data_IF_863171501611
#
_entry.id   IF_863171501611
#
_cell.length_a   1.000
_cell.length_b   1.000
_cell.length_c   1.000
_cell.angle_alpha   90.00
_cell.angle_beta   90.00
_cell.angle_gamma   90.00
#
_symmetry.space_group_name_H-M   'P 1'
#
loop_
_entity.id
_entity.type
_entity.pdbx_description
1 polymer ?
#
# COMPACT_ATOMS: atom_id res chain seq x y z
N UNK A 1 -18.31 26.27 -1.68
CA UNK A 1 -18.55 25.19 -2.24
C UNK A 1 -18.70 23.90 -1.18
N UNK A 2 -19.66 23.43 -1.35
CA UNK A 2 -20.07 22.62 0.19
C UNK A 2 -19.05 21.59 -0.24
N UNK A 3 -18.17 21.16 1.14
CA UNK A 3 -17.03 19.74 1.16
C UNK A 3 -18.19 18.73 1.05
N UNK A 4 -18.20 18.13 0.26
CA UNK A 4 -19.09 16.48 -0.45
C UNK A 4 -18.14 16.36 1.23
N UNK A 5 -18.96 15.44 1.83
CA UNK A 5 -18.62 14.52 3.14
C UNK A 5 -18.56 13.33 1.96
N UNK A 6 -17.62 12.26 1.75
CA UNK A 6 -16.87 11.18 1.36
C UNK A 6 -17.23 10.30 2.54
N UNK A 7 -17.66 8.86 2.85
CA UNK A 7 -17.34 8.14 3.92
C UNK A 7 -16.64 6.77 3.10
N UNK A 8 -16.13 6.21 3.51
CA UNK A 8 -15.68 5.15 3.14
C UNK A 8 -15.66 4.23 4.14
N UNK A 9 -15.93 3.23 4.38
CA UNK A 9 -15.79 1.97 5.48
C UNK A 9 -14.95 0.28 4.87
N UNK A 10 -13.69 0.53 4.89
CA UNK A 10 -13.34 -0.92 4.30
C UNK A 10 -13.79 -2.12 4.92
N UNK A 11 -14.01 -3.06 4.12
CA UNK A 11 -14.25 -4.32 4.61
C UNK A 11 -15.72 -4.53 4.98
N UNK A 12 -16.36 -3.63 4.27
CA UNK A 12 -18.05 -3.56 5.16
C UNK A 12 -18.62 -4.86 4.38
N UNK A 13 -18.40 -4.95 3.06
CA UNK A 13 -18.63 -6.40 2.68
C UNK A 13 -17.91 -7.58 1.88
N UNK A 14 -17.29 -8.37 1.68
CA UNK A 14 -16.80 -9.65 1.59
C UNK A 14 -17.60 -11.00 0.94
N UNK A 15 -16.82 -11.24 -0.29
CA UNK A 15 -17.65 -12.00 -1.19
C UNK A 15 -17.26 -13.51 -0.14
N UNK A 16 -16.60 -13.88 1.17
CA UNK A 16 -16.59 -14.88 1.56
C UNK A 16 -17.94 -15.32 2.08
N UNK A 17 -18.70 -16.33 2.62
CA UNK A 17 -19.40 -17.31 2.68
C UNK A 17 -19.89 -16.90 4.44
N UNK A 18 -18.77 -16.91 5.16
CA UNK A 18 -18.93 -16.59 6.09
C UNK A 18 -19.37 -14.75 6.43
N UNK A 19 -18.67 -14.23 5.66
CA UNK A 19 -19.54 -12.35 5.45
C UNK A 19 -20.84 -12.42 5.07
N UNK A 20 -21.19 -13.07 3.77
CA UNK A 20 -23.01 -13.03 3.21
C UNK A 20 -23.38 -13.79 4.65
N UNK A 21 -23.01 -14.49 5.26
CA UNK A 21 -24.01 -15.31 6.40
C UNK A 21 -24.13 -14.26 7.44
N UNK A 22 -22.94 -13.27 8.00
CA UNK A 22 -23.28 -12.11 9.04
C UNK A 22 -24.03 -11.21 8.23
N UNK A 23 -23.80 -10.52 7.10
CA UNK A 23 -24.78 -9.60 6.48
C UNK A 23 -25.66 -9.50 6.68
N UNK A 24 -26.87 -11.22 6.74
CA UNK A 24 -27.69 -11.47 6.75
C UNK A 24 -28.52 -11.34 8.22
N UNK A 25 -28.10 -11.50 9.24
CA UNK A 25 -28.42 -11.54 10.37
C UNK A 25 -28.23 -10.12 10.73
N UNK A 26 -27.36 -8.89 10.05
CA UNK A 26 -27.18 -7.94 10.84
C UNK A 26 -28.23 -6.60 11.11
N UNK A 27 -28.60 -5.95 11.86
CA UNK A 27 -29.80 -4.78 11.85
C UNK A 27 -29.00 -3.67 12.13
N UNK A 28 -28.64 -3.07 10.30
CA UNK A 28 -28.91 -1.67 10.27
C UNK A 28 -29.44 -0.71 10.29
N UNK A 29 -30.46 -0.86 11.18
CA UNK A 29 -31.63 0.14 11.00
C UNK A 29 -31.51 2.04 10.66
N UNK A 30 -30.12 2.39 11.19
CA UNK A 30 -29.58 3.46 10.96
C UNK A 30 -28.50 4.34 9.29
N UNK A 31 -27.84 2.64 8.86
CA UNK A 31 -28.04 2.69 7.39
C UNK A 31 -28.80 2.08 6.16
N UNK A 32 -29.87 1.70 6.62
CA UNK A 32 -31.12 1.24 6.19
C UNK A 32 -32.05 3.18 5.48
N UNK A 33 -32.33 3.46 6.90
CA UNK A 33 -32.73 4.51 6.90
C UNK A 33 -31.90 5.34 5.77
N UNK A 34 -30.40 5.72 5.57
CA UNK A 34 -29.49 6.29 5.05
C UNK A 34 -30.25 5.95 3.36
N UNK A 35 -29.02 4.69 3.25
CA UNK A 35 -29.13 4.09 1.79
C UNK A 35 -30.89 4.11 1.31
N UNK A 36 -31.87 4.36 1.82
CA UNK A 36 -32.99 4.54 1.15
C UNK A 36 -33.16 5.84 0.50
N UNK A 37 -32.18 7.14 1.43
CA UNK A 37 -31.97 8.52 0.86
C UNK A 37 -30.94 8.64 -0.49
N UNK A 38 -30.31 7.87 -0.66
CA UNK A 38 -29.12 7.82 -1.32
C UNK A 38 -29.13 6.99 -2.80
N UNK A 39 -28.86 7.65 -3.91
CA UNK A 39 -28.82 7.14 -5.06
C UNK A 39 -27.39 6.23 -5.29
N UNK A 40 -27.76 5.01 -5.92
CA UNK A 40 -26.73 3.99 -6.22
C UNK A 40 -25.58 4.62 -6.89
N UNK A 41 -24.49 4.69 -6.83
CA UNK A 41 -23.52 5.41 -8.12
C UNK A 41 -23.18 3.91 -8.79
N UNK A 42 -22.45 3.78 -9.92
CA UNK A 42 -21.16 2.97 -10.63
C UNK A 42 -20.34 2.47 -9.31
N UNK A 43 -20.39 0.82 -9.37
CA UNK A 43 -19.43 0.29 -8.37
C UNK A 43 -18.30 0.12 -8.69
N UNK A 44 -17.64 -0.11 -8.18
CA UNK A 44 -15.70 -0.47 -8.26
C UNK A 44 -15.75 -2.00 -8.44
N UNK A 45 -16.10 -2.73 -9.28
CA UNK A 45 -15.64 -3.97 -8.87
C UNK A 45 -14.46 -4.33 -9.54
N UNK A 46 -13.74 -5.28 -8.83
CA UNK A 46 -12.16 -5.72 -9.03
C UNK A 46 -11.89 -7.14 -8.64
N UNK A 47 -11.24 -7.55 -9.36
CA UNK A 47 -11.09 -9.07 -8.91
C UNK A 47 -10.12 -8.66 -7.70
N UNK A 48 -10.14 -10.34 -7.14
CA UNK A 48 -9.34 -10.21 -5.83
C UNK A 48 -7.14 -10.38 -6.08
N UNK A 49 -7.21 -9.90 -7.59
CA UNK A 49 -5.66 -10.09 -7.56
C UNK A 49 -5.60 -8.75 -8.20
N UNK A 50 -6.29 -7.67 -8.22
CA UNK A 50 -5.70 -6.43 -8.45
C UNK A 50 -5.03 -5.55 -7.37
N UNK A 51 -3.43 -4.99 -8.03
CA UNK A 51 -2.77 -4.53 -6.91
C UNK A 51 -3.11 -3.60 -6.01
N UNK A 52 -4.62 -2.88 -5.61
CA UNK A 52 -4.87 -1.97 -5.06
C UNK A 52 -5.91 -2.06 -4.38
N UNK A 53 -6.11 -2.27 -2.88
CA UNK A 53 -7.35 -2.70 -2.61
C UNK A 53 -8.54 -1.78 -2.93
N UNK A 54 -10.19 -2.68 -2.47
CA UNK A 54 -11.12 -1.89 -3.42
C UNK A 54 -10.88 -0.08 -2.50
N UNK A 55 -10.67 -0.06 -1.02
CA UNK A 55 -11.45 1.22 -0.73
C UNK A 55 -10.02 1.85 -1.12
N UNK A 56 -8.56 1.72 -0.85
CA UNK A 56 -7.87 2.56 -1.53
C UNK A 56 -8.40 3.26 -2.92
N UNK A 57 -8.51 2.40 -3.73
CA UNK A 57 -9.27 3.18 -5.17
C UNK A 57 -10.35 3.71 -5.15
N UNK A 58 -11.30 3.68 -4.71
CA UNK A 58 -12.18 4.48 -3.85
C UNK A 58 -11.76 5.98 -3.38
N UNK A 59 -10.81 5.67 -2.61
CA UNK A 59 -10.21 6.85 -1.97
C UNK A 59 -9.47 7.88 -2.59
N UNK A 60 -8.75 7.06 -3.79
CA UNK A 60 -7.63 7.93 -4.63
C UNK A 60 -8.94 8.69 -5.79
N UNK A 61 -10.28 8.06 -6.00
CA UNK A 61 -10.81 8.59 -6.77
C UNK A 61 -11.65 9.70 -6.01
N UNK A 62 -11.91 9.86 -4.89
CA UNK A 62 -12.40 10.60 -4.15
C UNK A 62 -11.74 11.83 -4.14
N UNK A 63 -10.30 11.67 -4.22
CA UNK A 63 -9.08 12.73 -4.10
C UNK A 63 -8.88 13.21 -5.28
N UNK A 64 -9.33 12.59 -6.34
CA UNK A 64 -9.04 12.71 -7.44
C UNK A 64 -7.63 12.60 -8.00
N UNK A 65 -6.86 11.17 -7.66
CA UNK A 65 -5.68 11.34 -7.89
C UNK A 65 -5.54 10.68 -8.79
N UNK A 66 -4.53 10.57 -10.20
CA UNK A 66 -4.31 10.00 -11.15
C UNK A 66 -3.82 8.37 -10.78
N UNK A 67 -3.86 7.61 -11.66
CA UNK A 67 -3.20 6.14 -11.42
C UNK A 67 -4.44 5.18 -11.85
N UNK A 68 -3.33 3.83 -12.07
CA UNK A 68 -4.62 2.45 -11.94
C UNK A 68 -4.62 2.01 -11.01
N UNK A 69 -4.62 0.86 -11.02
CA UNK A 69 -4.40 -0.54 -10.24
C UNK A 69 -2.90 -0.43 -10.30
N UNK A 70 -2.52 -0.61 -8.37
CA UNK A 70 -1.11 -0.40 -8.33
C UNK A 70 -0.02 0.60 -8.38
N UNK A 71 -0.39 1.95 -9.09
CA UNK A 71 0.13 3.23 -9.54
C UNK A 71 -0.33 4.18 -8.82
N UNK A 72 -1.55 4.43 -8.08
CA UNK A 72 -1.58 5.54 -6.88
C UNK A 72 -0.65 5.98 -6.06
N UNK A 73 -0.46 6.98 -6.38
CA UNK A 73 0.65 8.12 -5.51
C UNK A 73 0.69 8.56 -4.74
N UNK A 74 -0.05 7.57 -3.85
CA UNK A 74 0.15 8.17 -2.34
C UNK A 74 1.62 8.61 -1.24
N UNK A 75 2.19 8.19 -1.58
CA UNK A 75 3.95 9.15 -1.31
C UNK A 75 3.74 10.41 -2.02
N UNK A 76 3.49 10.91 -3.13
CA UNK A 76 3.18 11.86 -3.52
C UNK A 76 2.22 12.88 -2.98
N UNK A 77 1.42 12.16 -2.61
CA UNK A 77 0.17 13.28 -2.21
C UNK A 77 0.38 13.12 -0.61
N UNK A 78 1.08 12.15 -0.43
CA UNK A 78 1.20 12.37 1.45
C UNK A 78 2.33 13.46 1.73
N UNK A 79 3.26 13.72 0.45
CA UNK A 79 4.00 15.05 0.28
C UNK A 79 2.84 16.36 0.04
N UNK A 80 2.16 16.10 -0.51
CA UNK A 80 1.74 17.50 -1.01
C UNK A 80 0.38 17.76 0.23
N UNK A 81 0.02 16.89 0.96
CA UNK A 81 -0.49 16.91 2.24
C UNK A 81 0.44 18.18 3.52
N UNK A 82 1.34 17.75 3.38
CA UNK A 82 2.68 18.10 4.39
C UNK A 82 3.14 19.47 3.97
N UNK A 83 2.46 19.91 2.45
CA UNK A 83 2.97 21.34 2.17
C UNK A 83 3.88 21.31 1.30
N UNK A 84 4.60 19.94 1.09
CA UNK A 84 5.75 19.87 0.07
C UNK A 84 5.46 19.32 -1.63
N UNK A 85 4.11 19.86 -1.76
CA UNK A 85 3.92 19.88 -2.89
C UNK A 85 5.03 20.03 -4.10
N UNK A 86 5.82 20.91 -4.49
CA UNK A 86 6.46 21.13 -5.28
C UNK A 86 8.06 20.10 -5.35
N UNK A 87 8.27 19.58 -4.31
CA UNK A 87 8.99 17.80 -4.22
C UNK A 87 8.16 16.99 -5.03
N UNK A 88 7.23 16.78 -4.67
CA UNK A 88 5.93 15.50 -4.84
C UNK A 88 5.90 15.58 -6.67
N UNK A 89 6.12 17.09 -7.41
CA UNK A 89 5.79 17.37 -8.33
C UNK A 89 6.95 16.91 -9.59
N UNK A 90 8.40 16.96 -9.07
CA UNK A 90 9.51 17.01 -9.90
C UNK A 90 10.36 15.58 -9.58
N UNK A 91 9.84 14.89 -8.60
CA UNK A 91 10.64 13.20 -8.42
C UNK A 91 9.35 12.42 -8.28
N UNK A 92 9.95 10.91 -8.61
CA UNK A 92 8.70 9.74 -8.58
C UNK A 92 9.49 9.46 -7.24
N UNK A 93 8.17 9.33 -5.94
CA UNK A 93 8.10 8.94 -4.82
C UNK A 93 7.60 7.43 -4.54
N UNK A 94 7.66 6.78 -3.84
CA UNK A 94 6.88 5.68 -3.15
C UNK A 94 7.03 5.26 -1.80
N UNK A 95 5.91 4.58 -1.33
CA UNK A 95 6.43 4.62 0.29
C UNK A 95 7.57 2.81 0.01
N UNK A 96 8.18 2.69 1.62
CA UNK A 96 8.50 1.44 1.49
C UNK A 96 8.31 1.75 3.31
N UNK A 97 8.29 -0.04 2.93
CA UNK A 97 7.11 -0.50 4.55
C UNK A 97 8.31 -1.40 4.88
N UNK A 98 9.13 -1.31 5.79
CA UNK A 98 9.64 -2.71 6.76
C UNK A 98 8.37 -3.53 7.15
N UNK A 99 9.06 -4.49 6.88
CA UNK A 99 8.31 -5.98 7.43
C UNK A 99 8.86 -7.17 7.24
N UNK A 100 8.32 -8.44 8.12
CA UNK A 100 8.79 -9.45 8.03
C UNK A 100 8.31 -10.48 7.40
N UNK A 101 9.47 -11.45 6.28
CA UNK A 101 8.54 -12.55 5.62
C UNK A 101 8.87 -13.78 6.46
N UNK A 102 7.60 -14.82 6.38
CA UNK A 102 7.78 -15.97 7.31
C UNK A 102 8.08 -16.58 5.78
N UNK A 103 9.53 -17.78 5.40
CA UNK A 103 9.39 -18.65 4.71
C UNK A 103 9.01 -19.93 5.27
N UNK A 104 8.30 -20.78 4.28
CA UNK A 104 7.58 -21.71 4.74
C UNK A 104 7.89 -22.52 3.44
N UNK A 105 7.90 -23.87 3.60
CA UNK A 105 8.50 -25.14 2.42
C UNK A 105 7.39 -24.65 1.20
N UNK A 106 6.67 -24.08 0.79
CA UNK A 106 6.05 -24.00 -0.28
C UNK A 106 5.71 -22.54 -0.46
N UNK A 107 5.17 -21.25 0.50
CA UNK A 107 5.26 -20.26 -0.31
C UNK A 107 5.87 -19.45 1.05
N UNK A 108 5.80 -18.15 0.77
CA UNK A 108 6.62 -17.04 1.44
C UNK A 108 5.35 -15.88 1.51
N UNK A 109 5.10 -15.63 3.41
CA UNK A 109 3.89 -14.92 3.92
C UNK A 109 5.03 -13.68 4.07
N UNK A 110 3.99 -12.64 3.62
CA UNK A 110 3.95 -11.05 4.43
C UNK A 110 3.26 -11.28 5.96
N UNK A 111 4.03 -10.91 6.90
CA UNK A 111 3.30 -10.64 8.17
C UNK A 111 2.68 -9.17 8.01
N UNK A 112 2.46 -8.78 9.26
CA UNK A 112 1.83 -7.43 9.32
C UNK A 112 2.68 -6.39 9.63
N UNK A 113 3.35 -5.40 8.97
CA UNK A 113 4.17 -4.40 8.98
C UNK A 113 4.22 -3.84 10.66
N UNK A 114 2.84 -4.28 11.20
CA UNK A 114 2.20 -3.11 12.56
C UNK A 114 2.98 -4.28 13.80
N UNK A 115 2.72 -5.85 13.34
CA UNK A 115 3.38 -6.80 14.43
C UNK A 115 4.71 -6.49 14.59
N UNK A 116 5.86 -6.15 13.64
CA UNK A 116 7.50 -5.75 13.62
C UNK A 116 7.28 -4.72 15.07
N UNK A 117 6.85 -3.78 15.45
CA UNK A 117 6.76 -2.99 16.98
C UNK A 117 7.99 -2.40 16.57
N UNK A 118 8.38 -1.73 15.44
CA UNK A 118 9.51 -1.19 15.28
C UNK A 118 9.27 -0.22 15.89
N UNK A 119 9.99 0.67 16.81
CA UNK A 119 10.17 2.20 17.31
C UNK A 119 10.53 3.34 16.50
N UNK A 120 10.45 4.50 16.78
CA UNK A 120 10.96 5.07 15.50
C UNK A 120 12.46 5.59 15.80
N UNK A 121 13.56 5.39 16.94
CA UNK A 121 14.94 5.05 17.03
C UNK A 121 15.19 4.04 16.15
N UNK A 122 14.74 2.62 16.30
CA UNK A 122 15.30 1.24 15.79
C UNK A 122 14.80 1.61 14.28
N UNK A 123 13.67 1.84 13.74
CA UNK A 123 13.21 2.42 12.18
C UNK A 123 14.50 2.94 11.43
N UNK A 124 15.22 4.27 12.22
CA UNK A 124 16.00 4.91 11.83
C UNK A 124 16.97 4.31 11.75
N UNK A 125 17.53 3.67 13.13
CA UNK A 125 18.60 2.71 12.88
C UNK A 125 18.82 1.80 11.31
N UNK A 126 17.42 1.31 11.14
CA UNK A 126 17.40 0.62 9.95
C UNK A 126 17.22 1.21 8.98
N UNK A 127 16.84 2.12 8.95
CA UNK A 127 16.97 2.99 7.23
C UNK A 127 18.60 3.42 7.07
N UNK A 128 19.17 3.64 7.92
CA UNK A 128 20.27 4.50 7.99
C UNK A 128 21.19 2.81 6.99
N UNK A 129 20.95 1.99 7.71
CA UNK A 129 21.97 1.04 7.36
C UNK A 129 21.27 0.31 5.69
N UNK A 130 19.93 0.38 5.84
CA UNK A 130 20.03 0.22 4.19
C UNK A 130 19.80 1.67 3.20
N UNK A 131 19.97 2.37 3.36
CA UNK A 131 20.20 4.22 3.13
C UNK A 131 21.53 3.70 1.65
N UNK A 132 22.36 3.31 1.88
CA UNK A 132 23.69 3.03 0.87
C UNK A 132 23.43 2.39 0.28
N UNK A 133 22.22 1.31 -0.01
CA UNK A 133 22.49 0.34 -1.13
C UNK A 133 21.41 0.84 -1.97
N UNK A 134 20.21 1.97 -1.18
CA UNK A 134 19.33 2.26 -1.76
C UNK A 134 19.73 3.30 -3.10
N UNK A 135 21.18 3.76 -2.40
CA UNK A 135 21.60 4.98 -2.76
C UNK A 135 22.41 4.27 -4.25
N UNK A 136 22.92 3.48 -4.10
CA UNK A 136 23.09 2.66 -5.55
C UNK A 136 23.01 2.48 -6.41
N UNK A 137 20.99 2.64 -6.67
CA UNK A 137 20.27 2.39 -7.39
C UNK A 137 19.49 3.56 -7.74
N UNK A 138 20.18 4.57 -6.90
CA UNK A 138 19.62 6.20 -7.46
C UNK A 138 18.41 6.53 -6.95
N UNK A 139 18.04 5.41 -5.35
CA UNK A 139 17.27 6.13 -4.88
C UNK A 139 17.25 6.68 -3.40
N UNK A 140 17.23 7.42 -3.10
CA UNK A 140 16.86 8.16 -1.64
C UNK A 140 15.80 7.95 -0.58
N UNK A 141 16.32 7.34 0.57
CA UNK A 141 15.35 7.19 1.73
C UNK A 141 14.86 8.49 2.40
N UNK A 142 14.16 8.60 2.76
CA UNK A 142 13.64 9.31 3.76
C UNK A 142 13.05 8.86 4.80
N UNK A 143 13.31 9.24 6.55
CA UNK A 143 12.21 8.77 7.24
C UNK A 143 10.90 9.62 7.66
N UNK A 144 9.79 8.65 7.59
CA UNK A 144 8.56 9.30 7.57
C UNK A 144 8.05 8.89 9.07
N UNK A 145 7.28 7.33 9.49
CA UNK A 145 7.40 6.95 10.52
C UNK A 145 7.59 5.64 10.43
N UNK A 146 7.75 5.01 12.18
CA UNK A 146 8.47 3.74 12.06
C UNK A 146 7.90 2.62 10.84
N UNK A 147 6.95 2.38 10.60
CA UNK A 147 6.44 1.40 9.78
C UNK A 147 6.37 1.56 8.00
N UNK A 148 6.26 3.18 7.67
CA UNK A 148 7.07 3.91 6.55
C UNK A 148 7.51 4.37 6.20
N UNK A 149 8.61 4.44 5.23
CA UNK A 149 9.18 5.61 4.75
C UNK A 149 9.13 6.09 3.29
N UNK A 150 9.55 7.08 2.90
CA UNK A 150 9.77 7.41 1.68
C UNK A 150 11.16 7.51 0.99
N UNK A 151 10.37 6.75 -0.29
CA UNK A 151 11.81 6.55 -1.45
C UNK A 151 11.28 7.64 -2.15
N UNK A 152 12.51 8.48 -2.49
CA UNK A 152 12.48 8.85 -3.96
C UNK A 152 13.58 8.90 -5.22
N UNK A 153 13.49 8.54 -6.37
CA UNK A 153 13.93 8.17 -7.52
C UNK A 153 13.13 8.09 -8.54
N UNK A 154 13.92 7.92 -9.86
CA UNK A 154 13.17 7.65 -11.07
C UNK A 154 12.82 6.41 -11.28
N UNK A 155 13.26 5.38 -10.99
CA UNK A 155 13.49 4.01 -10.80
C UNK A 155 12.01 3.69 -10.39
N UNK A 156 11.75 4.42 -9.24
CA UNK A 156 9.82 4.51 -8.70
C UNK A 156 9.00 4.95 -9.74
N UNK A 157 9.08 5.15 -11.19
CA UNK A 157 8.45 5.97 -11.54
C UNK A 157 7.39 5.04 -12.46
N UNK A 158 6.18 5.15 -12.50
CA UNK A 158 4.98 4.27 -13.35
C UNK A 158 5.21 2.61 -12.55
N UNK A 159 6.03 2.54 -11.32
CA UNK A 159 6.46 1.31 -10.86
C UNK A 159 5.05 0.78 -10.18
N UNK A 160 4.33 -0.47 -10.81
CA UNK A 160 3.29 -0.93 -10.21
C UNK A 160 3.48 -1.56 -9.06
N UNK A 161 2.91 -1.64 -7.83
CA UNK A 161 2.78 -2.08 -6.24
C UNK A 161 1.78 -2.25 -5.87
N UNK A 162 1.62 -3.89 -5.55
CA UNK A 162 0.51 -4.03 -4.26
C UNK A 162 0.33 -3.14 -3.02
N UNK A 163 -0.95 -2.93 -2.58
CA UNK A 163 -0.92 -2.32 -1.40
C UNK A 163 -0.87 -3.70 -0.79
N UNK A 164 0.05 -3.51 0.66
CA UNK A 164 0.45 -3.85 1.56
C UNK A 164 -0.70 -5.11 2.09
N UNK A 165 -1.93 -4.59 2.15
CA UNK A 165 -3.31 -5.11 2.51
C UNK A 165 -3.73 -6.02 1.60
N UNK A 166 -3.37 -6.25 0.29
CA UNK A 166 -3.55 -7.46 -0.73
C UNK A 166 -2.36 -8.47 -0.56
N UNK A 167 -1.36 -8.46 0.14
CA UNK A 167 -0.45 -9.20 0.82
C UNK A 167 -0.64 -9.93 1.90
N UNK A 168 -0.74 -9.08 2.76
CA UNK A 168 -0.83 -9.51 4.47
C UNK A 168 -1.56 -10.98 4.09
N UNK A 169 -0.59 -11.99 4.99
CA UNK A 169 -0.61 -13.73 4.98
C UNK A 169 -0.75 -14.59 3.97
N UNK A 170 -0.62 -13.97 2.52
CA UNK A 170 -0.35 -14.95 1.60
C UNK A 170 0.75 -14.39 0.68
N UNK A 171 0.61 -15.82 0.04
CA UNK A 171 1.76 -15.73 -0.74
C UNK A 171 2.71 -14.45 -1.45
N UNK A 172 3.57 -13.45 -1.43
CA UNK A 172 4.17 -12.64 -1.84
C UNK A 172 4.96 -12.58 -3.39
N UNK A 173 4.71 -14.47 -4.10
CA UNK A 173 5.36 -14.64 -5.23
C UNK A 173 4.44 -13.98 -6.50
N UNK A 174 2.92 -13.62 -6.49
CA UNK A 174 2.26 -13.21 -7.02
C UNK A 174 1.96 -11.48 -7.20
N UNK A 175 2.50 -10.65 -5.75
CA UNK A 175 2.26 -9.43 -5.75
C UNK A 175 3.50 -8.55 -5.90
N UNK A 176 5.12 -9.66 -6.05
CA UNK A 176 6.31 -8.59 -6.24
C UNK A 176 6.21 -7.93 -7.68
N UNK A 177 6.54 -6.95 -7.63
CA UNK A 177 6.73 -5.95 -8.43
C UNK A 177 7.50 -6.78 -9.39
N UNK A 178 7.46 -6.80 -11.24
CA UNK A 178 8.41 -7.32 -12.00
C UNK A 178 8.30 -8.86 -12.23
N UNK A 179 7.37 -9.43 -13.41
CA UNK A 179 7.49 -10.44 -14.13
C UNK A 179 8.35 -10.65 -14.52
N UNK A 180 9.35 -9.83 -14.88
CA UNK A 180 10.98 -9.94 -15.53
C UNK A 180 11.92 -9.73 -14.85
N UNK A 181 12.60 -10.55 -14.43
CA UNK A 181 13.46 -11.13 -13.87
C UNK A 181 15.03 -10.11 -13.30
N UNK A 182 14.59 -9.15 -14.39
CA UNK A 182 16.09 -7.88 -14.62
C UNK A 182 15.78 -6.77 -13.86
N UNK A 183 14.21 -6.28 -13.45
CA UNK A 183 14.06 -5.24 -12.40
C UNK A 183 15.36 -5.22 -11.43
N UNK A 184 16.29 -3.90 -11.19
CA UNK A 184 17.20 -3.18 -10.49
C UNK A 184 16.35 -3.71 -8.65
N UNK A 185 15.05 -3.22 -8.51
CA UNK A 185 14.17 -3.72 -7.38
C UNK A 185 14.67 -5.10 -6.49
N UNK A 186 14.48 -5.78 -7.61
CA UNK A 186 14.74 -7.11 -7.41
C UNK A 186 16.13 -7.46 -6.99
N UNK A 187 16.70 -7.05 -7.48
CA UNK A 187 18.46 -7.20 -6.69
C UNK A 187 18.46 -6.95 -5.63
N UNK A 188 18.29 -5.52 -5.28
CA UNK A 188 17.73 -5.30 -4.08
C UNK A 188 17.04 -5.45 -2.98
N UNK A 189 15.85 -6.00 -3.45
CA UNK A 189 15.40 -6.64 -2.20
C UNK A 189 15.95 -7.81 -1.97
N UNK A 190 16.91 -8.85 -2.98
CA UNK A 190 17.45 -9.91 -2.46
C UNK A 190 18.75 -9.87 -1.44
N UNK A 191 18.89 -8.39 -2.07
CA UNK A 191 20.42 -8.08 -1.28
C UNK A 191 19.84 -7.27 0.30
N UNK A 192 19.16 -6.98 0.28
CA UNK A 192 17.89 -6.19 1.41
C UNK A 192 17.73 -8.04 2.61
N UNK A 193 17.26 -8.57 2.07
CA UNK A 193 17.31 -9.90 2.43
C UNK A 193 18.55 -10.41 3.11
N UNK A 194 19.84 -10.76 2.30
CA UNK A 194 20.71 -10.48 2.76
C UNK A 194 21.42 -9.82 4.03
N UNK A 195 21.62 -8.74 3.51
CA UNK A 195 21.82 -7.88 4.27
C UNK A 195 21.14 -8.11 5.70
N UNK A 196 19.59 -8.59 6.11
CA UNK A 196 19.31 -8.01 7.53
C UNK A 196 18.73 -9.59 8.19
N UNK A 197 19.44 -10.60 7.59
CA UNK A 197 19.76 -12.13 8.21
C UNK A 197 20.86 -12.28 8.69
N UNK A 198 22.37 -11.00 8.38
CA UNK A 198 23.67 -11.17 8.46
C UNK A 198 23.79 -10.43 9.91
#
# INVERSE_FOLDING_TARGET
>A
MSDILHLLIPYAACSSPGSQQALQGLQLAHLDRLIARLVPLEGDVGDDETLSAPHERALARALGLPGGAGRIPWAAWHLHQQGRAQEAAHSAWAFVTPCHWQVRTDHVTLDDPAELGLSEEASRALLAIMAPWFAGDGITLHYDQPTRWLAQGELLADLPTASPERVLRRDVSHWLPGSHKTHPLQRLHSEMQMLLYT
#
